data_IF_893933708061
#
_entry.id   IF_893933708061
#
_cell.length_a   1.000
_cell.length_b   1.000
_cell.length_c   1.000
_cell.angle_alpha   90.00
_cell.angle_beta   90.00
_cell.angle_gamma   90.00
#
_symmetry.space_group_name_H-M   'P 1'
#
loop_
_entity.id
_entity.type
_entity.pdbx_description
1 polymer ?
#
# COMPACT_ATOMS: atom_id res chain seq x y z
N UNK A 1 12.05 -4.29 -11.08
CA UNK A 1 10.30 -4.17 -10.16
C UNK A 1 10.51 -2.79 -8.90
N UNK A 2 9.83 -1.86 -9.20
CA UNK A 2 9.75 -0.74 -9.11
C UNK A 2 8.28 -0.33 -8.15
N UNK A 3 8.96 -0.30 -6.97
CA UNK A 3 7.44 0.46 -6.15
C UNK A 3 7.47 1.76 -6.14
N UNK A 4 6.13 2.22 -6.27
CA UNK A 4 6.04 3.16 -6.16
C UNK A 4 5.17 3.74 -4.78
N UNK A 5 5.45 4.73 -4.09
CA UNK A 5 4.93 5.36 -2.99
C UNK A 5 4.28 6.47 -3.51
N UNK A 6 3.31 6.94 -3.35
CA UNK A 6 2.38 7.72 -3.46
C UNK A 6 1.54 8.59 -1.69
N UNK A 7 2.15 9.33 -2.10
CA UNK A 7 2.10 10.54 -0.64
C UNK A 7 1.08 11.49 -1.04
N UNK A 8 -0.45 11.17 -0.47
CA UNK A 8 -1.29 12.53 -0.59
C UNK A 8 -0.95 13.19 0.68
N UNK A 9 -1.27 14.37 0.73
CA UNK A 9 -1.70 15.62 1.46
C UNK A 9 -2.51 16.39 1.51
N UNK A 10 -4.16 16.44 2.44
CA UNK A 10 -4.89 17.09 2.37
C UNK A 10 -5.59 16.82 0.92
N UNK A 11 -6.71 17.80 0.60
CA UNK A 11 -7.34 17.76 -0.46
C UNK A 11 -6.56 18.15 -1.72
N UNK A 12 -5.53 17.47 -2.40
CA UNK A 12 -4.26 17.86 -2.98
C UNK A 12 -4.98 16.89 -4.08
N UNK A 13 -5.99 16.38 -4.59
CA UNK A 13 -6.38 15.43 -5.65
C UNK A 13 -6.38 14.08 -5.39
N UNK A 14 -5.65 13.23 -4.48
CA UNK A 14 -5.03 12.37 -3.73
C UNK A 14 -6.58 11.46 -4.08
N UNK A 15 -7.51 11.68 -3.78
CA UNK A 15 -9.45 10.88 -4.10
C UNK A 15 -9.18 10.68 -5.59
N UNK A 16 -8.82 11.80 -6.49
CA UNK A 16 -9.18 11.42 -8.11
C UNK A 16 -8.23 10.25 -8.74
N UNK A 17 -6.72 10.38 -7.92
CA UNK A 17 -5.77 9.79 -8.12
C UNK A 17 -6.04 7.98 -7.89
N UNK A 18 -6.29 7.94 -6.78
CA UNK A 18 -6.69 7.05 -6.22
C UNK A 18 -8.39 6.25 -6.88
N UNK A 19 -8.64 6.60 -7.14
CA UNK A 19 -10.30 6.67 -7.64
C UNK A 19 -9.35 6.17 -9.24
N UNK A 20 -8.79 6.52 -10.07
CA UNK A 20 -8.64 6.59 -11.07
C UNK A 20 -8.04 5.37 -11.28
N UNK A 21 -6.94 5.16 -10.35
CA UNK A 21 -6.03 3.66 -10.24
C UNK A 21 -7.19 2.46 -9.79
N UNK A 22 -7.74 2.90 -8.94
CA UNK A 22 -8.57 2.08 -8.30
C UNK A 22 -9.61 1.54 -10.40
N UNK A 23 -10.16 2.31 -10.43
CA UNK A 23 -11.63 1.85 -11.65
C UNK A 23 -10.39 1.18 -12.31
N UNK A 24 -9.17 1.26 -12.84
CA UNK A 24 -8.33 1.01 -14.41
C UNK A 24 -7.97 -0.35 -13.83
N UNK A 25 -7.61 -0.68 -12.69
CA UNK A 25 -7.13 -2.27 -12.35
C UNK A 25 -6.57 -3.26 -12.98
N UNK A 26 -7.61 -3.33 -13.96
CA UNK A 26 -7.24 -4.19 -14.81
C UNK A 26 -6.66 -4.09 -15.80
N UNK A 27 -6.99 -2.85 -16.47
CA UNK A 27 -5.86 -2.22 -17.64
C UNK A 27 -4.20 -1.76 -16.75
N UNK A 28 -3.97 -1.79 -15.58
CA UNK A 28 -2.99 -1.40 -14.64
C UNK A 28 -2.23 -2.59 -15.02
N UNK A 29 -2.81 -3.99 -14.53
CA UNK A 29 -2.27 -5.00 -14.77
C UNK A 29 -1.39 -5.36 -16.00
N UNK A 30 -2.67 -5.41 -16.84
CA UNK A 30 -2.10 -5.78 -17.72
C UNK A 30 -0.66 -4.96 -18.54
N UNK A 31 -1.01 -3.80 -17.73
CA UNK A 31 0.34 -3.28 -18.54
C UNK A 31 1.77 -3.17 -17.34
N UNK A 32 1.49 -4.55 -16.53
CA UNK A 32 2.79 -4.50 -15.89
C UNK A 32 2.58 -3.61 -14.60
N UNK A 33 1.28 -2.92 -14.20
CA UNK A 33 1.39 -2.09 -13.21
C UNK A 33 0.27 -2.57 -11.97
N UNK A 34 0.13 -2.48 -10.89
CA UNK A 34 -0.73 -3.03 -9.57
C UNK A 34 -0.33 -2.14 -8.69
N UNK A 35 -1.86 -1.33 -8.78
CA UNK A 35 -2.11 -0.54 -7.37
C UNK A 35 -2.70 -1.13 -5.83
N UNK A 36 -2.15 -0.99 -5.32
CA UNK A 36 -2.08 -1.87 -3.94
C UNK A 36 -3.39 -1.40 -3.00
N UNK A 37 -3.90 0.00 -3.38
CA UNK A 37 -4.17 0.35 -2.39
C UNK A 37 -4.11 1.34 -1.77
N UNK A 38 -5.00 1.82 0.00
CA UNK A 38 -4.24 2.49 0.83
C UNK A 38 -3.44 2.32 1.33
N UNK A 39 -4.44 0.55 2.44
CA UNK A 39 -3.91 -0.10 3.34
C UNK A 39 -3.20 -1.46 2.59
N UNK A 40 -3.01 -1.52 1.84
CA UNK A 40 -2.53 -2.56 1.00
C UNK A 40 -3.80 -3.85 0.96
N UNK A 41 -5.19 -3.17 0.54
CA UNK A 41 -6.14 -3.92 1.18
C UNK A 41 -6.40 -4.49 -0.40
N UNK A 42 -5.66 -4.38 -1.88
CA UNK A 42 -5.41 -4.99 -3.34
C UNK A 42 -4.27 -5.96 -3.15
N UNK A 43 -3.34 -5.65 -1.97
CA UNK A 43 -2.21 -6.62 -2.08
C UNK A 43 -2.72 -8.32 -1.93
N UNK A 44 -1.54 -9.10 -2.70
CA UNK A 44 -1.88 -10.35 -2.62
C UNK A 44 -2.35 -11.35 -1.32
N UNK A 45 -1.59 -10.60 -0.31
CA UNK A 45 -1.86 -11.55 1.47
C UNK A 45 -3.08 -9.81 1.97
N UNK A 46 -4.15 -10.61 2.79
CA UNK A 46 -4.82 -10.11 3.33
C UNK A 46 -4.58 -10.77 4.72
N UNK A 47 -3.60 -10.56 5.39
CA UNK A 47 -2.86 -11.27 6.39
C UNK A 47 -3.56 -10.17 7.97
N UNK A 48 -4.05 -8.78 7.91
CA UNK A 48 -4.16 -8.08 8.98
C UNK A 48 -5.13 -7.21 9.18
N UNK A 49 -6.03 -7.07 10.04
CA UNK A 49 -7.42 -6.67 9.95
C UNK A 49 -7.07 -5.08 9.74
N UNK A 50 -6.17 -4.68 9.33
CA UNK A 50 -6.04 -2.87 9.64
C UNK A 50 -5.53 -2.86 7.38
N UNK A 51 -5.54 -3.84 7.29
CA UNK A 51 -5.97 -3.89 5.55
C UNK A 51 -7.23 -3.72 5.12
N UNK A 52 -8.36 -4.04 6.45
CA UNK A 52 -9.78 -4.32 5.75
C UNK A 52 -10.08 -2.05 5.42
N UNK A 53 -11.11 -2.29 4.35
CA UNK A 53 -10.87 -1.56 3.99
C UNK A 53 -12.32 -0.34 5.21
N UNK A 54 -13.04 -1.22 5.67
CA UNK A 54 -13.62 -0.70 7.13
C UNK A 54 -13.04 -0.49 8.14
N UNK A 55 -12.10 -0.78 8.38
CA UNK A 55 -11.35 -0.93 9.56
C UNK A 55 -10.32 0.03 9.84
N UNK A 56 -10.46 0.55 11.56
CA UNK A 56 -9.53 1.37 11.69
C UNK A 56 -8.35 1.29 11.32
N UNK A 57 -7.66 2.30 10.85
CA UNK A 57 -6.25 2.50 9.93
C UNK A 57 -5.72 2.56 11.26
N UNK A 58 -6.05 3.12 12.60
CA UNK A 58 -5.81 3.46 13.85
C UNK A 58 -5.08 2.14 14.57
N UNK A 59 -5.42 0.81 14.05
CA UNK A 59 -4.70 0.00 14.33
C UNK A 59 -3.62 -0.27 14.02
N UNK A 60 -3.24 0.20 13.23
CA UNK A 60 -1.82 -0.02 12.48
C UNK A 60 -0.83 1.31 12.62
N UNK A 61 -1.43 2.02 13.31
CA UNK A 61 -0.54 3.39 14.19
C UNK A 61 -0.38 3.37 15.07
N UNK A 62 -0.98 1.79 15.73
CA UNK A 62 -0.62 1.84 17.18
C UNK A 62 0.66 1.04 17.62
N UNK A 63 0.58 0.90 16.53
CA UNK A 63 1.90 -0.98 16.25
C UNK A 63 2.92 0.09 16.65
N UNK A 64 4.07 -0.61 17.31
CA UNK A 64 6.12 0.14 17.31
C UNK A 64 6.07 -0.57 15.22
N UNK A 65 7.46 0.33 15.57
CA UNK A 65 7.63 0.28 14.52
C UNK A 65 8.32 -0.81 14.14
N UNK A 66 8.94 -1.74 14.64
CA UNK A 66 8.68 -3.09 14.83
C UNK A 66 8.13 -4.04 14.11
N UNK A 67 6.85 -4.24 14.61
CA UNK A 67 5.78 -4.27 14.43
C UNK A 67 5.13 -3.93 12.76
N UNK A 68 5.24 -2.96 12.92
CA UNK A 68 4.71 -2.71 12.03
C UNK A 68 5.40 -2.93 10.47
N UNK A 69 6.82 -2.44 10.71
CA UNK A 69 7.45 -3.30 9.78
C UNK A 69 7.46 -4.54 9.48
N UNK A 70 7.34 -5.57 10.24
CA UNK A 70 7.55 -6.76 10.18
C UNK A 70 5.93 -7.67 9.69
N UNK A 71 4.73 -6.69 9.79
CA UNK A 71 3.72 -7.11 9.18
C UNK A 71 3.67 -6.47 7.72
N UNK A 72 4.13 -5.08 7.69
CA UNK A 72 4.40 -4.77 6.04
C UNK A 72 5.40 -5.67 5.12
N UNK A 73 6.08 -6.23 5.93
CA UNK A 73 7.53 -6.99 5.13
C UNK A 73 6.16 -8.47 4.80
N UNK A 74 5.31 -9.16 5.55
CA UNK A 74 4.57 -10.26 5.61
C UNK A 74 3.34 -9.89 4.27
N UNK A 75 3.01 -8.48 4.55
CA UNK A 75 1.98 -8.75 3.18
C UNK A 75 3.09 -8.50 1.89
N UNK A 76 4.08 -7.78 1.93
CA UNK A 76 4.54 -7.28 0.81
C UNK A 76 5.69 -8.71 0.36
N UNK A 77 6.34 -9.50 1.28
CA UNK A 77 6.55 -10.83 0.08
C UNK A 77 5.93 -11.33 -0.79
N UNK A 78 4.51 -11.76 -0.08
CA UNK A 78 4.15 -12.79 -1.06
C UNK A 78 3.44 -11.95 -2.24
N UNK A 79 3.33 -10.71 -2.09
CA UNK A 79 2.61 -9.57 -3.12
C UNK A 79 3.80 -9.09 -4.38
N UNK A 80 5.52 -9.40 -3.46
CA UNK A 80 6.12 -9.67 -4.62
C UNK A 80 6.32 -10.76 -5.41
N UNK A 81 6.11 -11.50 -4.86
CA UNK A 81 6.21 -13.00 -5.30
C UNK A 81 5.30 -12.93 -6.44
N UNK A 82 3.74 -12.84 -6.49
CA UNK A 82 2.86 -13.03 -7.36
C UNK A 82 3.00 -11.64 -8.60
N UNK A 83 3.67 -10.58 -8.24
CA UNK A 83 4.27 -10.04 -8.97
C UNK A 83 4.87 -10.50 -10.12
N UNK A 84 5.68 -10.92 -9.52
CA UNK A 84 6.66 -11.35 -10.59
C UNK A 84 6.62 -12.58 -11.14
N UNK A 85 5.30 -13.55 -10.81
CA UNK A 85 4.70 -14.64 -11.42
C UNK A 85 3.82 -13.88 -12.81
N UNK A 86 2.97 -12.68 -12.51
CA UNK A 86 2.41 -12.42 -13.28
C UNK A 86 3.33 -10.92 -14.16
N UNK A 87 4.28 -11.05 -14.17
CA UNK A 87 5.21 -10.08 -15.23
C UNK A 87 4.73 -8.66 -14.74
N UNK A 88 3.97 -8.53 -13.52
CA UNK A 88 3.85 -6.73 -12.97
C UNK A 88 5.44 -6.18 -12.98
N UNK A 89 5.64 -5.29 -13.12
CA UNK A 89 7.25 -4.49 -13.15
C UNK A 89 6.72 -3.54 -11.95
N UNK A 90 5.97 -2.86 -11.64
CA UNK A 90 4.99 -1.74 -10.84
C UNK A 90 3.97 -2.29 -10.14
N UNK A 91 4.60 -1.44 -8.92
CA UNK A 91 3.53 -1.55 -7.27
C UNK A 91 3.55 -0.31 -7.38
N UNK A 92 2.22 0.24 -6.69
CA UNK A 92 1.40 1.48 -6.18
C UNK A 92 1.12 1.02 -5.59
N UNK A 93 1.86 1.95 -4.03
CA UNK A 93 1.16 1.89 -2.75
C UNK A 93 0.57 3.61 -2.36
N UNK A 94 -0.54 3.98 -2.09
CA UNK A 94 -0.61 5.05 -1.55
C UNK A 94 -1.28 4.93 -0.04
N UNK A 95 -0.45 6.10 0.71
CA UNK A 95 -1.04 6.40 1.77
C UNK A 95 -0.69 7.90 2.70
N UNK A 96 -1.96 8.06 2.87
CA UNK A 96 -2.49 10.11 3.05
C UNK A 96 -1.73 9.87 5.01
N UNK A 97 -0.95 8.57 5.50
CA UNK A 97 -0.59 9.14 7.18
C UNK A 97 0.93 9.81 7.24
N UNK A 98 1.42 10.40 6.20
CA UNK A 98 2.72 10.54 6.15
C UNK A 98 3.34 11.62 6.52
N UNK A 99 1.89 12.85 6.65
CA UNK A 99 2.21 14.24 6.86
C UNK A 99 1.93 15.28 8.08
N UNK A 100 1.58 14.19 8.54
CA UNK A 100 1.06 14.56 10.59
C UNK A 100 0.92 14.24 11.30
N UNK A 101 1.04 12.56 11.15
CA UNK A 101 1.41 11.50 12.66
C UNK A 101 2.39 10.55 12.37
N UNK A 102 3.55 10.19 12.71
CA UNK A 102 4.21 8.96 12.53
C UNK A 102 6.04 9.61 12.22
N UNK A 103 6.58 9.56 13.48
CA UNK A 103 8.30 8.97 13.22
C UNK A 103 8.20 7.31 12.61
N UNK A 104 6.75 6.76 12.81
CA UNK A 104 7.13 5.36 13.05
C UNK A 104 7.55 4.94 11.68
N UNK A 105 6.44 5.25 9.87
CA UNK A 105 6.56 4.84 9.27
C UNK A 105 8.23 5.06 8.17
N UNK A 106 8.80 6.31 8.48
CA UNK A 106 9.66 6.11 7.97
C UNK A 106 11.05 5.00 8.23
N UNK A 107 10.66 4.46 9.79
CA UNK A 107 11.70 4.10 10.02
C UNK A 107 11.92 2.32 9.86
N UNK A 108 10.36 2.12 9.34
CA UNK A 108 9.98 0.55 8.84
C UNK A 108 10.38 0.68 7.21
N UNK A 109 10.55 1.90 6.69
CA UNK A 109 11.46 1.65 5.29
C UNK A 109 13.13 2.30 4.93
N UNK A 110 13.41 2.08 6.40
CA UNK A 110 14.98 1.98 6.47
C UNK A 110 15.37 0.48 6.80
#
# INVERSE_FOLDING_TARGET
MKLIFHIGAGKTGSTSIQRTLTLNDTLLKERGVWYLGLRLERASAKLFKWQETHSAIQDFYRLSNDEAKKQLLEVFRPTIKEAKEKNIETLIWSNESFLGRNHNFTGALQ
#
